data_IF_654210961210
#
_entry.id   IF_654210961210
#
_cell.length_a   1.000
_cell.length_b   1.000
_cell.length_c   1.000
_cell.angle_alpha   90.00
_cell.angle_beta   90.00
_cell.angle_gamma   90.00
#
_symmetry.space_group_name_H-M   'P 1'
#
loop_
_entity.id
_entity.type
_entity.pdbx_description
1 polymer ?
#
# COMPACT_ATOMS: atom_id res chain seq x y z
N UNK A 1 -4.86 -13.15 31.05
CA UNK A 1 -4.08 -12.14 30.44
C UNK A 1 -4.06 -11.32 31.45
N UNK A 2 -2.74 -10.07 31.75
CA UNK A 2 -2.67 -9.21 32.23
C UNK A 2 -3.55 -7.98 31.67
N UNK A 3 -4.20 -7.00 32.54
CA UNK A 3 -4.60 -6.18 32.14
C UNK A 3 -3.76 -5.10 31.14
N UNK A 4 -2.96 -4.47 31.15
CA UNK A 4 -2.05 -3.89 30.78
C UNK A 4 -1.96 -4.38 28.92
N UNK A 5 -1.63 -5.72 28.94
CA UNK A 5 -1.74 -6.11 27.68
C UNK A 5 -2.87 -6.22 26.53
N UNK A 6 -4.32 -6.10 27.43
CA UNK A 6 -5.61 -5.96 26.80
C UNK A 6 -5.82 -4.32 26.23
N UNK A 7 -5.26 -3.59 27.20
CA UNK A 7 -4.90 -2.15 26.75
C UNK A 7 -3.66 -1.92 25.89
N UNK A 8 -3.15 -2.33 25.80
CA UNK A 8 -1.84 -2.21 24.91
C UNK A 8 -2.37 -2.65 23.50
N UNK A 9 -3.40 -3.83 23.35
CA UNK A 9 -3.75 -4.61 21.89
C UNK A 9 -5.25 -3.31 21.69
N UNK A 10 -5.95 -3.24 22.41
CA UNK A 10 -6.69 -1.95 22.05
C UNK A 10 -6.83 -1.02 21.41
N UNK A 11 -5.30 -0.47 21.98
CA UNK A 11 -4.53 0.40 21.58
C UNK A 11 -4.05 0.53 19.73
N UNK A 12 -3.47 -0.39 19.70
CA UNK A 12 -2.65 -1.14 18.13
C UNK A 12 -4.12 -0.66 17.45
N UNK A 13 -5.28 -1.82 17.64
CA UNK A 13 -6.50 -2.01 16.70
C UNK A 13 -6.90 -0.05 16.56
N UNK A 14 -7.08 -0.01 17.65
CA UNK A 14 -8.04 1.21 17.64
C UNK A 14 -7.00 1.96 16.32
N UNK A 15 -6.13 2.50 16.56
CA UNK A 15 -4.99 3.28 15.82
C UNK A 15 -4.72 2.44 14.22
N UNK A 16 -4.84 1.28 13.82
CA UNK A 16 -4.56 0.29 13.13
C UNK A 16 -3.23 0.06 12.73
N UNK A 17 -2.42 0.26 13.85
CA UNK A 17 -1.23 0.15 13.61
C UNK A 17 -0.41 -1.02 13.12
N UNK A 18 -1.20 -2.32 13.01
CA UNK A 18 -0.63 -3.81 12.71
C UNK A 18 -0.74 -3.19 10.78
N UNK A 19 -1.89 -2.74 10.27
CA UNK A 19 -2.09 -2.52 9.24
C UNK A 19 -0.87 -1.49 8.44
N UNK A 20 -0.98 -0.68 9.28
CA UNK A 20 0.54 0.73 9.37
C UNK A 20 2.05 -0.26 9.08
N UNK A 21 1.94 -0.88 9.83
CA UNK A 21 3.37 -1.92 10.05
C UNK A 21 3.70 -2.60 8.70
N UNK A 22 2.23 -3.49 8.49
CA UNK A 22 2.22 -4.18 7.45
C UNK A 22 2.37 -3.68 5.80
N UNK A 23 1.87 -2.07 6.20
CA UNK A 23 2.40 -1.42 4.59
C UNK A 23 3.58 -0.91 4.43
N UNK A 24 4.14 -0.33 5.48
CA UNK A 24 5.55 -0.14 5.56
C UNK A 24 6.43 -1.11 5.35
N UNK A 25 6.40 -2.19 5.76
CA UNK A 25 6.99 -3.69 5.64
C UNK A 25 7.14 -3.99 4.18
N UNK A 26 5.72 -4.16 3.65
CA UNK A 26 5.59 -3.69 1.83
C UNK A 26 6.80 -3.05 1.20
N UNK A 27 6.77 -1.57 1.43
CA UNK A 27 6.79 -0.95 0.52
C UNK A 27 8.42 -0.69 0.83
N UNK A 28 9.73 -1.43 1.89
CA UNK A 28 10.69 -1.86 2.45
C UNK A 28 11.01 -3.02 1.77
N UNK A 29 9.86 -3.58 1.14
CA UNK A 29 10.29 -5.10 0.81
C UNK A 29 10.63 -4.87 -1.42
N UNK A 30 9.95 -4.06 -1.71
CA UNK A 30 9.71 -3.52 -2.69
C UNK A 30 10.48 -2.63 -3.36
N UNK A 31 10.41 -1.87 -2.74
CA UNK A 31 11.60 -0.79 -3.20
C UNK A 31 13.52 -1.04 -2.66
N UNK A 32 13.68 -1.63 -1.77
CA UNK A 32 14.61 -1.86 -1.25
C UNK A 32 15.89 -0.97 -1.26
N UNK A 33 15.44 -0.01 -0.65
CA UNK A 33 15.91 1.64 -0.24
C UNK A 33 17.61 1.44 0.38
N UNK A 34 18.62 1.89 -0.56
CA UNK A 34 19.55 2.19 0.24
C UNK A 34 20.30 2.54 1.95
N UNK A 35 18.89 3.55 2.30
CA UNK A 35 18.54 4.01 3.43
C UNK A 35 17.31 3.87 3.89
N UNK A 36 17.20 2.54 4.68
CA UNK A 36 15.50 2.39 5.02
C UNK A 36 14.79 3.01 5.89
N UNK A 37 15.60 3.81 6.90
CA UNK A 37 15.13 4.23 8.20
C UNK A 37 14.84 5.49 7.17
N UNK A 38 15.52 6.27 6.30
CA UNK A 38 15.37 7.80 6.09
C UNK A 38 13.85 7.56 5.25
N UNK A 39 13.74 6.54 4.06
CA UNK A 39 13.07 6.03 3.44
C UNK A 39 11.59 6.11 4.27
N UNK A 40 11.99 5.15 5.23
CA UNK A 40 10.32 5.08 6.23
C UNK A 40 9.65 6.38 6.81
N UNK A 41 10.68 6.80 7.00
CA UNK A 41 10.36 7.95 8.07
C UNK A 41 9.30 9.09 6.32
N UNK A 42 10.29 9.16 5.65
CA UNK A 42 9.35 10.33 4.60
C UNK A 42 7.86 9.13 4.38
N UNK A 43 8.17 7.75 4.48
CA UNK A 43 6.80 7.35 4.23
C UNK A 43 5.65 7.60 5.39
N UNK A 44 6.36 7.72 6.81
CA UNK A 44 5.45 8.03 7.73
C UNK A 44 4.97 9.70 7.53
N UNK A 45 6.03 10.55 7.08
CA UNK A 45 5.45 11.94 6.72
C UNK A 45 4.25 11.77 5.80
N UNK A 46 4.25 11.25 4.30
CA UNK A 46 3.39 10.82 3.61
C UNK A 46 1.66 10.58 4.34
N UNK A 47 2.21 9.39 4.84
CA UNK A 47 0.75 9.05 5.88
C UNK A 47 0.56 10.04 6.78
N UNK A 48 1.08 10.85 7.22
CA UNK A 48 0.39 11.82 7.58
C UNK A 48 -0.12 13.27 7.09
N UNK A 49 0.54 13.17 5.87
CA UNK A 49 -0.12 14.50 5.27
C UNK A 49 -1.50 13.89 4.92
N UNK A 50 -1.64 12.91 3.98
CA UNK A 50 -2.64 12.38 3.80
C UNK A 50 -3.63 11.87 4.49
N UNK A 51 -3.65 11.71 6.03
CA UNK A 51 -4.45 11.65 7.06
C UNK A 51 -4.88 13.16 7.22
N UNK A 52 -4.65 14.21 7.08
CA UNK A 52 -5.12 15.94 6.77
C UNK A 52 -5.30 16.33 5.68
N UNK A 53 -5.64 15.28 4.76
CA UNK A 53 -6.05 15.58 3.28
C UNK A 53 -5.30 15.87 2.57
N UNK A 54 -3.65 16.50 2.93
CA UNK A 54 -2.50 17.53 2.52
C UNK A 54 -2.19 16.65 1.67
N UNK A 55 -2.15 15.56 0.75
CA UNK A 55 -1.50 15.08 -0.10
C UNK A 55 -1.54 13.56 -0.28
N UNK A 56 -0.79 12.67 -0.67
CA UNK A 56 -1.01 11.54 -1.32
C UNK A 56 -0.71 10.41 -0.56
N UNK A 57 -1.39 9.27 -0.20
CA UNK A 57 -0.53 8.40 0.78
C UNK A 57 0.11 7.48 0.37
N UNK A 58 0.80 7.11 0.70
CA UNK A 58 1.52 6.12 0.26
C UNK A 58 1.12 4.76 -0.70
N UNK A 59 1.35 4.82 -1.72
CA UNK A 59 1.10 3.17 -2.87
C UNK A 59 2.04 2.81 -3.03
N UNK A 60 1.79 1.51 -3.14
CA UNK A 60 3.10 0.39 -4.16
C UNK A 60 2.89 0.70 -5.55
N UNK A 61 1.73 0.84 -6.24
CA UNK A 61 1.08 0.91 -7.68
C UNK A 61 1.26 2.48 -8.25
N UNK A 62 1.82 2.79 -9.17
CA UNK A 62 1.64 3.82 -10.21
C UNK A 62 0.90 3.63 -11.37
N UNK A 63 0.02 4.57 -11.85
CA UNK A 63 0.06 4.50 -13.41
C UNK A 63 0.43 3.41 -14.20
N UNK A 64 1.99 3.14 -13.99
CA UNK A 64 2.96 2.64 -15.13
C UNK A 64 2.13 0.84 -14.63
N UNK A 65 2.37 0.69 -13.46
CA UNK A 65 1.71 -0.75 -12.96
C UNK A 65 0.42 -0.84 -13.85
N UNK A 66 -0.36 0.01 -13.30
CA UNK A 66 -1.55 -0.68 -13.95
C UNK A 66 -1.78 -0.64 -15.11
N UNK A 67 -1.07 0.30 -16.44
CA UNK A 67 -0.94 -0.32 -17.61
C UNK A 67 -0.34 -1.16 -17.68
N UNK A 68 1.03 -1.85 -17.11
CA UNK A 68 1.50 -3.23 -17.69
C UNK A 68 0.53 -4.05 -16.85
N UNK A 69 0.04 -4.35 -16.05
CA UNK A 69 -1.24 -5.42 -14.90
C UNK A 69 -2.04 -5.25 -16.55
N UNK A 70 -2.84 -3.95 -17.00
CA UNK A 70 -3.73 -4.45 -18.05
C UNK A 70 -3.25 -5.01 -19.41
N UNK A 71 -1.91 -4.68 -19.69
CA UNK A 71 -1.62 -4.82 -20.83
C UNK A 71 -0.95 -6.39 -20.96
N UNK A 72 -1.01 -7.20 -19.66
CA UNK A 72 -0.53 -8.65 -19.43
C UNK A 72 -1.91 -9.20 -19.41
N UNK A 73 -3.32 -8.62 -19.55
CA UNK A 73 -4.78 -9.17 -19.83
C UNK A 73 -5.29 -9.00 -21.03
N UNK A 74 -4.59 -7.68 -21.68
CA UNK A 74 -4.93 -7.48 -23.29
C UNK A 74 -3.62 -7.71 -24.12
N UNK A 75 -3.00 -9.15 -24.10
CA UNK A 75 -2.44 -9.56 -24.72
C UNK A 75 -2.48 -8.90 -26.65
N UNK A 76 -3.78 -8.83 -26.88
CA UNK A 76 -4.30 -8.35 -28.51
C UNK A 76 -3.89 -6.64 -27.64
N UNK A 77 -4.15 -5.73 -27.09
CA UNK A 77 -4.03 -4.11 -27.35
C UNK A 77 -5.22 -4.05 -27.72
N UNK A 78 -6.52 -4.74 -27.49
CA UNK A 78 -7.98 -4.68 -28.11
C UNK A 78 -8.74 -3.25 -26.76
N UNK A 79 -8.18 -3.37 -26.02
CA UNK A 79 -9.09 -2.41 -24.87
C UNK A 79 -10.42 -2.71 -24.64
N UNK A 80 -11.03 -4.06 -24.96
CA UNK A 80 -12.35 -4.31 -24.89
C UNK A 80 -12.65 -5.94 -24.84
N UNK A 81 -13.63 -6.66 -24.27
CA UNK A 81 -13.51 -7.89 -24.56
C UNK A 81 -15.48 -8.03 -25.94
N UNK A 82 -14.74 -9.55 -26.75
CA UNK A 82 -15.99 -9.39 -27.44
C UNK A 82 -16.67 -11.03 -26.22
N UNK A 83 -18.09 -10.74 -26.67
CA UNK A 83 -18.96 -11.51 -25.81
C UNK A 83 -18.15 -13.02 -26.22
N UNK A 84 -17.68 -13.60 -27.26
CA UNK A 84 -17.32 -14.79 -26.85
C UNK A 84 -16.04 -15.19 -26.15
N UNK A 85 -15.40 -14.26 -25.71
CA UNK A 85 -14.29 -14.06 -24.77
C UNK A 85 -14.42 -13.82 -23.46
N UNK A 86 -15.79 -13.72 -22.79
CA UNK A 86 -16.30 -13.84 -21.69
C UNK A 86 -16.70 -15.14 -20.80
N UNK A 87 -16.58 -16.25 -21.79
CA UNK A 87 -17.11 -17.20 -21.45
C UNK A 87 -15.46 -18.54 -20.77
#
# INVERSE_FOLDING_TARGET
MAAGEEESREYLRRHRLPELLHRLGALLLFHRPENPREFLIQALERVEAGRRAEGEYPFLMDEANLDAMFSLLDVLGQGHIRPAQYR
#
